data_IF_390954345089
#
_entry.id   IF_390954345089
#
_cell.length_a   1.000
_cell.length_b   1.000
_cell.length_c   1.000
_cell.angle_alpha   90.00
_cell.angle_beta   90.00
_cell.angle_gamma   90.00
#
_symmetry.space_group_name_H-M   'P 1'
#
loop_
_entity.id
_entity.type
_entity.pdbx_description
1 polymer ?
#
# COMPACT_ATOMS: atom_id res chain seq x y z
N UNK A 1 3.55 -7.58 10.04
CA UNK A 1 4.54 -7.33 8.25
C UNK A 1 4.98 -5.92 8.47
N UNK A 2 5.01 -4.49 8.85
CA UNK A 2 4.79 -3.31 8.73
C UNK A 2 6.32 -3.11 9.64
N UNK A 3 7.06 -3.58 10.21
CA UNK A 3 8.12 -4.00 11.09
C UNK A 3 9.22 -4.12 10.37
N UNK A 4 9.26 -5.01 9.45
CA UNK A 4 9.75 -6.06 8.61
C UNK A 4 10.60 -4.73 7.67
N UNK A 5 11.94 -4.79 7.25
CA UNK A 5 12.44 -4.11 6.12
C UNK A 5 11.44 -4.49 4.72
N UNK A 6 11.82 -3.17 4.05
CA UNK A 6 11.01 -3.37 2.59
C UNK A 6 11.92 -4.59 1.81
N UNK A 7 12.93 -4.42 1.97
CA UNK A 7 13.86 -4.81 1.26
C UNK A 7 13.65 -6.26 1.57
N UNK A 8 13.77 -7.10 3.06
CA UNK A 8 13.70 -8.19 3.42
C UNK A 8 12.39 -8.91 2.87
N UNK A 9 11.17 -8.19 3.20
CA UNK A 9 9.37 -8.40 2.97
C UNK A 9 9.50 -8.93 1.30
N UNK A 10 10.19 -7.90 0.42
CA UNK A 10 9.99 -8.38 -0.72
C UNK A 10 10.72 -9.24 -1.39
N UNK A 11 12.09 -9.44 -0.68
CA UNK A 11 12.95 -10.90 -1.01
C UNK A 11 12.08 -11.95 -0.47
N UNK A 12 11.68 -12.13 0.45
CA UNK A 12 10.68 -13.25 1.22
C UNK A 12 9.21 -13.37 -0.08
N UNK A 13 8.76 -12.75 -0.36
CA UNK A 13 7.43 -12.48 -1.29
C UNK A 13 8.37 -13.41 -2.80
N UNK A 14 9.05 -12.77 -3.35
CA UNK A 14 9.70 -13.24 -4.39
C UNK A 14 10.18 -14.50 -4.52
N UNK A 15 10.94 -15.06 -3.48
CA UNK A 15 11.90 -15.89 -3.29
C UNK A 15 11.24 -17.34 -2.78
N UNK A 16 10.50 -17.10 -1.75
CA UNK A 16 9.62 -17.75 -1.02
C UNK A 16 8.34 -18.25 -1.25
N UNK A 17 7.93 -17.15 -1.67
CA UNK A 17 6.08 -17.88 -1.92
C UNK A 17 5.99 -17.51 -3.32
N UNK A 18 6.42 -16.75 -4.44
CA UNK A 18 6.13 -16.09 -5.64
C UNK A 18 6.77 -16.71 -6.74
N UNK A 19 7.99 -17.69 -6.42
CA UNK A 19 8.91 -18.19 -7.56
C UNK A 19 8.18 -19.21 -8.04
N UNK A 20 8.16 -19.06 -9.70
CA UNK A 20 7.59 -20.83 -9.93
C UNK A 20 7.69 -21.60 -9.49
N UNK A 21 9.22 -22.24 -9.32
CA UNK A 21 9.75 -23.24 -8.93
C UNK A 21 10.13 -24.04 -7.40
N UNK A 22 10.62 -22.56 -6.94
CA UNK A 22 10.88 -23.09 -5.50
C UNK A 22 9.08 -22.53 -4.48
N UNK A 23 9.03 -21.81 -5.49
CA UNK A 23 8.01 -20.89 -4.02
C UNK A 23 6.73 -21.52 -3.89
N UNK A 24 6.10 -20.93 -2.57
CA UNK A 24 5.08 -22.18 -2.01
C UNK A 24 3.83 -22.42 -3.32
N UNK A 25 3.84 -20.66 -3.64
CA UNK A 25 2.10 -20.87 -4.99
C UNK A 25 2.95 -21.20 -5.59
N UNK A 26 3.76 -21.54 -6.28
CA UNK A 26 4.40 -22.30 -7.86
C UNK A 26 4.22 -24.06 -7.61
N UNK A 27 4.52 -24.55 -5.97
CA UNK A 27 4.27 -25.73 -5.95
C UNK A 27 2.87 -25.85 -5.48
N UNK A 28 2.20 -25.11 -5.13
CA UNK A 28 0.96 -25.27 -4.73
C UNK A 28 0.09 -25.65 -6.32
N UNK A 29 0.33 -24.50 -7.14
CA UNK A 29 -0.27 -24.25 -8.79
C UNK A 29 0.44 -25.41 -9.87
N UNK A 30 1.77 -26.43 -9.51
CA UNK A 30 2.18 -27.38 -9.87
C UNK A 30 1.51 -28.31 -9.57
N UNK A 31 1.31 -28.61 -8.79
CA UNK A 31 0.74 -29.91 -7.38
C UNK A 31 -0.62 -29.97 -7.87
N UNK A 32 -1.60 -28.85 -8.58
CA UNK A 32 -3.20 -29.00 -8.94
C UNK A 32 -2.87 -29.45 -10.46
N UNK A 33 -1.95 -29.55 -11.11
CA UNK A 33 -1.40 -29.83 -12.24
C UNK A 33 -1.77 -28.72 -13.44
N UNK A 34 -1.51 -27.41 -13.10
CA UNK A 34 -1.65 -26.14 -13.66
C UNK A 34 -0.18 -25.87 -14.01
N UNK A 35 -0.24 -24.65 -15.12
CA UNK A 35 1.43 -24.49 -15.43
C UNK A 35 2.28 -23.86 -14.24
N UNK A 36 3.25 -23.37 -13.83
CA UNK A 36 3.92 -22.38 -13.11
C UNK A 36 3.40 -20.80 -13.29
N UNK A 37 3.43 -20.50 -12.40
CA UNK A 37 2.83 -18.50 -12.80
C UNK A 37 3.99 -17.92 -12.52
N UNK A 38 4.70 -17.06 -13.71
CA UNK A 38 5.59 -16.19 -13.51
C UNK A 38 4.84 -14.91 -12.61
N UNK A 39 4.95 -14.81 -11.13
CA UNK A 39 4.04 -13.49 -11.14
C UNK A 39 4.65 -12.26 -11.34
N UNK A 40 6.25 -11.90 -11.19
CA UNK A 40 7.11 -10.81 -11.71
C UNK A 40 7.00 -10.76 -13.53
N UNK A 41 7.03 -11.87 -13.83
CA UNK A 41 6.70 -11.48 -15.64
C UNK A 41 5.82 -11.13 -15.90
N UNK A 42 4.68 -11.87 -15.78
CA UNK A 42 3.46 -11.40 -16.13
C UNK A 42 2.15 -10.57 -15.49
N UNK A 43 1.93 -10.23 -13.83
CA UNK A 43 1.53 -9.49 -13.39
C UNK A 43 2.49 -8.87 -12.67
N UNK A 44 3.37 -8.15 -12.94
CA UNK A 44 4.82 -7.51 -11.99
C UNK A 44 3.90 -6.43 -11.23
N UNK A 45 3.21 -5.59 -11.89
CA UNK A 45 2.83 -4.64 -10.63
C UNK A 45 1.69 -4.98 -9.98
N UNK A 46 1.04 -5.72 -10.29
CA UNK A 46 -0.01 -6.61 -9.36
C UNK A 46 0.52 -7.27 -8.10
N UNK A 47 1.71 -7.77 -8.48
CA UNK A 47 2.55 -8.48 -7.28
C UNK A 47 3.38 -7.55 -6.54
N UNK A 48 3.88 -6.31 -6.76
CA UNK A 48 4.33 -5.57 -6.33
C UNK A 48 3.26 -4.73 -5.13
N UNK A 49 2.78 -4.21 -5.74
CA UNK A 49 1.16 -4.07 -5.34
C UNK A 49 1.04 -4.79 -4.04
N UNK A 50 0.43 -5.93 -4.45
CA UNK A 50 0.37 -7.25 -3.19
C UNK A 50 1.01 -7.30 -2.39
N UNK A 51 2.64 -6.88 -2.81
CA UNK A 51 4.00 -7.40 -1.24
C UNK A 51 3.12 -5.68 -0.59
N UNK A 52 3.11 -4.70 -0.87
CA UNK A 52 3.65 -3.04 -0.21
C UNK A 52 1.65 -3.61 0.43
N UNK A 53 0.81 -3.93 -0.11
CA UNK A 53 -0.63 -4.01 0.56
C UNK A 53 -0.43 -5.12 2.38
N UNK A 54 0.42 -5.81 1.65
CA UNK A 54 0.41 -7.11 2.96
C UNK A 54 1.47 -6.21 3.76
N UNK A 55 2.66 -5.53 3.47
CA UNK A 55 3.31 -4.36 4.70
C UNK A 55 2.34 -3.53 5.26
N UNK A 56 1.73 -2.98 4.67
CA UNK A 56 1.23 -1.67 5.34
C UNK A 56 -0.39 -2.15 5.75
N UNK A 57 -0.99 -3.12 5.55
CA UNK A 57 -2.29 -3.71 6.38
C UNK A 57 -1.95 -4.08 7.82
N UNK A 58 -1.17 -3.98 8.56
CA UNK A 58 -1.37 -3.66 10.06
C UNK A 58 -1.44 -2.74 10.38
N UNK A 59 -0.75 -1.67 9.75
CA UNK A 59 -0.66 -0.40 10.28
C UNK A 59 -2.30 0.17 9.85
N UNK A 60 -2.97 0.21 8.98
CA UNK A 60 -4.18 0.19 8.37
C UNK A 60 -4.75 0.23 9.71
N UNK A 61 -4.76 -1.55 9.87
CA UNK A 61 -5.68 -2.50 10.64
C UNK A 61 -5.53 -1.52 12.35
N UNK A 62 -4.33 -1.26 12.68
CA UNK A 62 -4.10 -0.96 14.17
C UNK A 62 -5.02 0.50 14.29
N UNK A 63 -4.77 1.10 13.17
CA UNK A 63 -5.58 2.83 13.22
C UNK A 63 -6.91 2.92 13.25
N UNK A 64 -7.31 1.78 12.41
CA UNK A 64 -8.74 1.73 12.48
C UNK A 64 -9.33 0.66 13.45
N UNK A 65 -8.95 0.15 14.07
CA UNK A 65 -9.24 -0.85 15.31
C UNK A 65 -9.17 0.10 16.92
N UNK A 66 -8.25 0.51 16.30
CA UNK A 66 -8.58 2.08 17.62
C UNK A 66 -8.81 2.92 17.77
N UNK A 67 -9.04 3.09 16.45
CA UNK A 67 -10.78 4.24 16.12
C UNK A 67 -12.25 3.49 16.42
N UNK A 68 -12.34 2.04 16.18
CA UNK A 68 -13.35 1.14 16.38
C UNK A 68 -13.30 1.10 17.84
N UNK A 69 -12.22 0.93 19.10
CA UNK A 69 -12.71 0.63 19.95
C UNK A 69 -12.84 2.46 21.03
N UNK A 70 -12.59 3.02 20.12
CA UNK A 70 -13.18 4.81 20.80
C UNK A 70 -14.62 4.88 20.40
N UNK A 71 -15.17 4.08 19.94
CA UNK A 71 -16.59 4.73 19.41
C UNK A 71 -17.53 3.91 21.15
N UNK A 72 -18.18 4.72 21.24
CA UNK A 72 -19.05 4.49 22.87
C UNK A 72 -20.00 3.16 22.22
N UNK A 73 -20.25 2.57 23.28
CA UNK A 73 -20.99 0.80 23.69
C UNK A 73 -22.21 1.09 23.49
N UNK A 74 -22.89 2.40 24.36
CA UNK A 74 -23.96 2.73 24.25
C UNK A 74 -24.55 3.39 23.40
N UNK A 75 -24.02 3.81 22.37
CA UNK A 75 -24.82 3.81 21.12
C UNK A 75 -25.36 2.78 20.57
N UNK A 76 -24.15 1.70 20.50
CA UNK A 76 -24.09 0.78 19.73
C UNK A 76 -25.26 -0.34 20.54
N UNK A 77 -25.50 -0.58 21.64
CA UNK A 77 -26.73 -0.94 22.61
C UNK A 77 -28.04 -0.05 22.05
N UNK A 78 -28.05 0.98 21.79
CA UNK A 78 -29.33 1.81 21.81
C UNK A 78 -29.62 1.00 20.86
N UNK A 79 -28.93 1.42 19.76
CA UNK A 79 -29.15 1.48 18.25
C UNK A 79 -29.78 -0.78 17.91
N UNK A 80 -29.04 -1.32 19.06
CA UNK A 80 -29.56 -2.61 18.99
C UNK A 80 -31.07 -2.81 19.16
N UNK A 81 -30.98 -2.35 20.53
CA UNK A 81 -32.35 -1.74 21.42
C UNK A 81 -33.51 -1.19 20.17
N UNK A 82 -33.56 -0.62 18.99
CA UNK A 82 -33.62 0.01 18.73
C UNK A 82 -34.53 -1.03 17.34
N UNK A 83 -33.70 -2.00 17.31
CA UNK A 83 -33.60 -2.83 16.11
C UNK A 83 -32.89 -2.88 14.60
N UNK A 84 -31.87 -2.33 15.21
CA UNK A 84 -31.07 -1.98 14.02
C UNK A 84 -30.01 -2.91 13.68
N UNK A 85 -30.26 -3.74 12.39
CA UNK A 85 -29.71 -4.42 12.16
C UNK A 85 -27.74 -4.43 11.84
N UNK A 86 -27.18 -5.72 12.16
CA UNK A 86 -26.07 -5.30 11.80
C UNK A 86 -24.98 -4.24 10.53
N UNK A 87 -26.02 -4.41 9.72
CA UNK A 87 -25.45 -3.90 8.26
C UNK A 87 -25.55 -2.32 8.59
N UNK A 88 -26.64 -2.22 9.28
CA UNK A 88 -27.30 -0.54 9.56
C UNK A 88 -26.39 0.39 10.72
N UNK A 89 -26.11 -0.85 11.65
CA UNK A 89 -24.87 0.27 12.52
C UNK A 89 -24.02 -0.22 11.70
N UNK A 90 -23.61 -0.99 11.24
CA UNK A 90 -21.99 -1.01 10.35
C UNK A 90 -22.10 0.45 9.66
N UNK A 91 -22.84 0.64 8.93
CA UNK A 91 -23.01 1.66 7.93
C UNK A 91 -23.45 2.96 8.36
N UNK A 92 -24.28 3.31 9.26
CA UNK A 92 -25.00 4.40 9.91
C UNK A 92 -24.63 4.87 11.42
N UNK A 93 -23.47 4.13 11.83
CA UNK A 93 -22.53 4.09 13.21
C UNK A 93 -21.04 4.53 12.98
N UNK A 94 -20.66 3.31 12.51
CA UNK A 94 -19.36 2.87 12.75
C UNK A 94 -18.55 3.49 11.22
N UNK A 95 -19.36 3.20 10.18
CA UNK A 95 -18.25 4.04 9.47
C UNK A 95 -18.69 5.18 9.48
N UNK A 96 -19.37 6.30 9.63
CA UNK A 96 -19.22 7.58 9.74
C UNK A 96 -17.80 8.15 10.87
N UNK A 97 -18.12 7.21 11.71
CA UNK A 97 -17.05 7.59 13.08
C UNK A 97 -15.70 6.52 12.67
N UNK A 98 -15.64 5.91 11.96
CA UNK A 98 -14.19 5.41 11.09
C UNK A 98 -13.71 6.49 10.18
N UNK A 99 -14.72 7.24 9.34
CA UNK A 99 -14.31 8.15 8.11
C UNK A 99 -13.01 8.96 8.73
N UNK A 100 -12.75 9.57 9.81
CA UNK A 100 -11.66 9.97 10.55
C UNK A 100 -10.36 9.91 10.06
N UNK A 101 -10.23 8.74 10.83
CA UNK A 101 -9.37 7.30 10.90
C UNK A 101 -8.98 6.82 9.33
N UNK A 102 -10.40 6.32 8.78
CA UNK A 102 -9.64 6.22 7.38
C UNK A 102 -9.29 6.83 6.70
N UNK A 103 -9.50 8.32 6.91
CA UNK A 103 -8.61 9.75 6.05
C UNK A 103 -7.00 9.79 6.29
N UNK A 104 -6.89 9.81 7.75
CA UNK A 104 -5.72 9.99 8.29
C UNK A 104 -5.21 8.61 7.79
N UNK A 105 -5.44 7.78 7.82
CA UNK A 105 -4.68 6.22 7.13
C UNK A 105 -3.96 6.29 5.68
N UNK A 106 -5.15 6.80 4.49
CA UNK A 106 -4.97 7.26 3.22
C UNK A 106 -3.91 8.30 3.02
N UNK A 107 -4.17 9.02 3.84
CA UNK A 107 -2.83 10.26 3.87
C UNK A 107 -1.60 9.69 4.08
N UNK A 108 -1.23 9.51 5.17
CA UNK A 108 -0.19 8.52 5.79
C UNK A 108 0.16 7.54 4.59
N UNK A 109 -0.59 6.78 4.47
CA UNK A 109 0.16 5.43 3.09
C UNK A 109 0.77 6.72 1.90
N UNK A 110 -0.67 7.38 1.28
CA UNK A 110 -0.60 7.92 0.41
C UNK A 110 1.02 8.60 0.11
N UNK A 111 1.49 9.34 0.78
CA UNK A 111 2.71 9.90 1.19
C UNK A 111 3.69 8.98 0.82
N UNK A 112 3.85 7.75 1.96
CA UNK A 112 4.59 6.80 2.07
C UNK A 112 5.11 5.95 0.51
N UNK A 113 3.19 5.65 -0.14
CA UNK A 113 3.55 4.57 -1.30
C UNK A 113 4.08 5.87 -1.97
N UNK A 114 4.02 7.05 -2.52
CA UNK A 114 4.85 7.68 -3.57
C UNK A 114 6.55 7.93 -3.72
N UNK A 115 6.90 7.03 -2.58
CA UNK A 115 8.36 6.60 -2.22
C UNK A 115 8.70 5.48 -1.88
N UNK A 116 8.03 4.60 -2.90
CA UNK A 116 8.10 3.00 -3.38
C UNK A 116 9.15 2.95 -3.81
N UNK A 117 10.56 2.51 -3.20
CA UNK A 117 11.89 2.38 -4.03
C UNK A 117 11.99 0.44 -4.05
N UNK A 118 12.61 0.09 -2.56
CA UNK A 118 13.28 -1.07 -2.13
C UNK A 118 12.25 -2.28 -2.81
N UNK A 119 11.43 -2.56 -2.72
CA UNK A 119 10.50 -3.27 -3.01
C UNK A 119 10.58 -3.48 -4.68
N UNK A 120 10.57 -2.37 -5.56
CA UNK A 120 10.82 -2.15 -7.00
C UNK A 120 12.02 -2.85 -6.87
N UNK A 121 13.16 -2.75 -6.53
CA UNK A 121 14.82 -2.71 -7.08
C UNK A 121 15.09 -4.06 -6.89
N UNK A 122 14.33 -4.75 -5.81
CA UNK A 122 14.78 -6.48 -5.19
C UNK A 122 13.74 -7.08 -5.98
N UNK A 123 12.48 -6.80 -6.60
CA UNK A 123 11.64 -7.53 -7.04
C UNK A 123 11.97 -8.07 -8.83
N UNK A 124 10.92 -6.92 -9.42
CA UNK A 124 11.35 -6.79 -10.83
C UNK A 124 12.78 -5.65 -11.60
N UNK A 125 13.42 -4.94 -10.31
CA UNK A 125 14.40 -4.05 -10.87
C UNK A 125 13.69 -2.81 -12.20
N UNK A 126 12.04 -2.69 -11.97
CA UNK A 126 11.43 -2.02 -12.66
C UNK A 126 11.03 -2.44 -13.58
N UNK A 127 11.28 -3.89 -14.47
CA UNK A 127 10.98 -4.41 -15.13
C UNK A 127 9.43 -4.88 -15.26
N UNK A 128 8.56 -6.15 -16.47
CA UNK A 128 9.60 -5.90 -17.39
C UNK A 128 9.64 -4.81 -18.21
N UNK A 129 10.59 -4.03 -18.68
CA UNK A 129 10.64 -3.20 -19.56
C UNK A 129 10.75 -2.18 -18.71
N UNK A 130 9.48 -1.30 -18.56
CA UNK A 130 9.28 -0.35 -17.89
C UNK A 130 8.33 -0.29 -16.68
N UNK A 131 7.03 -1.27 -16.60
CA UNK A 131 6.21 -1.65 -16.19
C UNK A 131 6.11 -1.55 -14.48
N UNK A 132 6.84 -1.62 -13.63
CA UNK A 132 7.14 -1.35 -12.43
C UNK A 132 8.00 -0.08 -12.21
N UNK A 133 8.56 0.96 -13.68
CA UNK A 133 9.50 1.77 -12.94
C UNK A 133 8.58 2.89 -12.60
N UNK A 134 8.64 3.67 -11.12
CA UNK A 134 7.94 4.70 -10.89
C UNK A 134 9.58 5.86 -10.86
N UNK A 135 8.63 7.11 -10.36
CA UNK A 135 9.41 8.15 -10.44
C UNK A 135 10.45 8.02 -9.44
N UNK A 136 10.28 6.96 -8.33
CA UNK A 136 12.06 7.17 -7.38
C UNK A 136 12.79 6.32 -8.31
N UNK A 137 12.16 5.06 -8.30
CA UNK A 137 13.34 4.45 -9.01
C UNK A 137 13.72 5.11 -10.22
N UNK A 138 13.21 5.62 -11.32
CA UNK A 138 13.44 6.86 -12.33
C UNK A 138 14.94 7.55 -11.61
N UNK A 139 14.83 8.53 -11.16
CA UNK A 139 15.62 8.92 -10.15
C UNK A 139 16.95 8.04 -9.69
N UNK A 140 16.51 7.03 -8.73
CA UNK A 140 18.19 6.49 -9.14
C UNK A 140 18.68 5.46 -10.14
N UNK A 141 17.99 4.82 -10.77
CA UNK A 141 18.92 4.62 -12.30
C UNK A 141 19.59 5.77 -13.03
N UNK A 142 18.98 7.23 -13.18
CA UNK A 142 19.42 8.41 -13.54
C UNK A 142 20.53 8.71 -13.46
N UNK A 143 20.70 8.52 -11.95
CA UNK A 143 21.23 9.55 -11.18
C UNK A 143 22.67 8.12 -10.95
N UNK A 144 22.36 7.06 -10.38
CA UNK A 144 23.42 6.11 -9.87
C UNK A 144 23.73 5.26 -10.70
N UNK A 145 22.79 4.93 -11.49
CA UNK A 145 23.56 3.74 -12.57
C UNK A 145 23.76 4.37 -13.91
N UNK A 146 23.34 5.57 -13.93
CA UNK A 146 23.72 6.09 -15.26
C UNK A 146 24.60 7.45 -15.45
N UNK A 147 24.93 7.61 -13.96
CA UNK A 147 25.72 9.05 -13.36
C UNK A 147 25.30 10.07 -14.24
N UNK A 148 23.41 10.12 -14.57
CA UNK A 148 23.38 11.69 -15.42
C UNK A 148 22.60 12.14 -14.32
N UNK A 149 23.40 12.61 -13.47
CA UNK A 149 23.09 13.27 -11.80
C UNK A 149 22.12 14.65 -12.31
N UNK A 150 22.22 14.99 -13.55
CA UNK A 150 21.60 16.64 -14.34
C UNK A 150 20.12 15.95 -14.03
N UNK A 151 19.48 14.79 -14.98
CA UNK A 151 18.29 14.27 -15.10
C UNK A 151 18.03 13.89 -14.00
N UNK A 152 19.10 13.00 -12.58
CA UNK A 152 18.51 12.67 -11.46
C UNK A 152 17.82 13.94 -10.78
N UNK A 153 18.46 14.89 -10.44
CA UNK A 153 18.80 15.81 -9.64
C UNK A 153 17.33 16.76 -9.61
N UNK A 154 16.86 16.53 -11.63
CA UNK A 154 15.46 17.04 -12.17
C UNK A 154 14.37 16.53 -11.72
N UNK A 155 14.52 15.06 -11.84
CA UNK A 155 13.53 13.92 -11.36
C UNK A 155 13.29 14.79 -9.78
N UNK A 156 14.31 14.66 -8.86
CA UNK A 156 13.88 14.47 -7.06
C UNK A 156 13.22 16.18 -7.17
N UNK A 157 13.83 17.08 -7.97
CA UNK A 157 12.67 18.60 -7.83
C UNK A 157 11.31 18.32 -8.46
N UNK A 158 11.10 17.43 -9.33
CA UNK A 158 9.44 16.63 -9.99
C UNK A 158 9.13 16.09 -8.64
N UNK A 159 9.41 15.33 -8.14
CA UNK A 159 9.27 14.58 -7.23
C UNK A 159 8.33 15.04 -6.17
N UNK A 160 9.46 16.20 -5.50
CA UNK A 160 9.40 17.15 -4.03
C UNK A 160 8.38 17.94 -4.42
N UNK A 161 7.93 18.16 -5.88
CA UNK A 161 6.88 19.16 -5.85
C UNK A 161 5.79 18.20 -6.19
N UNK A 162 5.61 16.91 -6.54
CA UNK A 162 4.08 16.40 -6.56
C UNK A 162 4.16 16.01 -5.11
N UNK A 163 4.76 15.01 -5.07
CA UNK A 163 4.64 15.18 -3.01
C UNK A 163 3.97 16.22 -2.21
N UNK A 164 4.56 17.22 -2.59
CA UNK A 164 3.88 18.26 -1.97
C UNK A 164 1.99 18.89 -2.27
N UNK A 165 1.86 18.70 -4.05
CA UNK A 165 1.00 18.68 -4.44
C UNK A 165 -0.28 17.83 -3.95
N UNK A 166 0.03 16.85 -3.76
CA UNK A 166 -0.54 15.40 -3.20
C UNK A 166 -0.87 15.71 -1.81
N UNK A 167 0.04 16.04 -0.83
CA UNK A 167 -0.19 16.09 0.60
C UNK A 167 -1.11 17.52 0.94
N UNK A 168 -0.97 18.27 0.39
CA UNK A 168 -1.63 19.73 0.44
C UNK A 168 -3.32 19.54 -0.08
N UNK A 169 -3.53 18.77 -0.88
CA UNK A 169 -4.67 18.09 -1.59
C UNK A 169 -5.46 17.35 -0.52
N UNK A 170 -4.63 16.34 -0.44
CA UNK A 170 -5.29 15.48 1.52
C UNK A 170 -5.53 16.22 1.83
N UNK A 171 -4.74 17.20 2.59
CA UNK A 171 -4.84 18.02 3.95
C UNK A 171 -6.42 18.75 4.04
N UNK A 172 -6.39 18.94 2.53
CA UNK A 172 -7.37 20.67 2.35
C UNK A 172 -8.92 19.37 2.33
N UNK A 173 -8.84 17.90 1.70
CA UNK A 173 -9.71 17.28 1.92
C UNK A 173 -9.62 16.90 3.38
N UNK A 174 -9.10 16.18 4.20
CA UNK A 174 -9.40 16.25 5.47
C UNK A 174 -9.77 16.92 6.21
N UNK A 175 -9.03 18.71 6.47
CA UNK A 175 -9.71 19.60 7.02
C UNK A 175 -11.30 19.80 6.90
N UNK A 176 -11.47 19.89 5.59
CA UNK A 176 -13.20 20.58 5.50
C UNK A 176 -13.90 18.99 6.34
N UNK A 177 -13.15 17.56 6.21
CA UNK A 177 -14.23 16.43 7.06
C UNK A 177 -14.30 16.33 8.79
N UNK A 178 -13.38 17.37 8.76
CA UNK A 178 -13.19 17.33 10.31
C UNK A 178 -14.03 18.46 11.18
N UNK A 179 -13.53 19.45 10.03
CA UNK A 179 -14.88 20.62 10.44
C UNK A 179 -16.11 20.55 10.71
N UNK A 180 -16.65 19.36 10.13
CA UNK A 180 -18.67 18.77 9.59
C UNK A 180 -18.36 17.79 10.97
#
# INVERSE_FOLDING_TARGET
PCFVMPTVSALVWKNMFMNPVNGIFGRIVTGLGFPPIDFFGQYPLASITFIVSWMWLPFATLILLTALQSLDQEQLEAAEMDGASWLNRFWFIMMPHLARAITVVILIETIFLLSIFAEILVTTNGGPGTATTNLTYLIYVSSLLQFDVGMGSAGGVIAIILANIVAIFLMRIIGKNLDA
#
